data_IF_071686730934
#
_entry.id   IF_071686730934
#
_cell.length_a   1.000
_cell.length_b   1.000
_cell.length_c   1.000
_cell.angle_alpha   90.00
_cell.angle_beta   90.00
_cell.angle_gamma   90.00
#
_symmetry.space_group_name_H-M   'P 1'
#
loop_
_entity.id
_entity.type
_entity.pdbx_description
1 polymer ?
#
# COMPACT_ATOMS: atom_id res chain seq x y z
N UNK A 1 -33.13 -64.77 16.88
CA UNK A 1 -31.96 -63.98 16.48
C UNK A 1 -32.19 -63.08 15.57
N UNK A 2 -31.78 -61.77 16.25
CA UNK A 2 -31.99 -60.53 15.40
C UNK A 2 -30.75 -59.74 15.25
N UNK A 3 -30.07 -59.69 14.30
CA UNK A 3 -29.22 -59.45 13.78
C UNK A 3 -28.41 -57.85 14.54
N UNK A 4 -27.81 -57.10 15.87
CA UNK A 4 -27.52 -56.09 15.80
C UNK A 4 -26.81 -55.45 14.93
N UNK A 5 -27.06 -55.45 13.79
CA UNK A 5 -25.93 -54.97 11.90
C UNK A 5 -25.88 -53.24 12.34
N UNK A 6 -27.22 -53.00 12.54
CA UNK A 6 -27.65 -51.41 12.50
C UNK A 6 -26.80 -50.45 13.31
N UNK A 7 -26.56 -51.41 14.42
CA UNK A 7 -25.75 -50.51 15.69
C UNK A 7 -24.45 -50.41 15.02
N UNK A 8 -23.32 -51.25 14.46
CA UNK A 8 -22.39 -51.64 14.37
C UNK A 8 -22.01 -50.45 13.29
N UNK A 9 -22.78 -50.02 12.37
CA UNK A 9 -22.83 -48.92 10.96
C UNK A 9 -22.75 -47.96 11.60
N UNK A 10 -23.49 -47.58 12.51
CA UNK A 10 -23.83 -46.20 13.08
C UNK A 10 -22.74 -46.01 14.18
N UNK A 11 -21.36 -46.30 14.71
CA UNK A 11 -20.52 -46.23 15.09
C UNK A 11 -19.58 -45.87 14.39
N UNK A 12 -19.03 -46.19 12.85
CA UNK A 12 -18.21 -45.93 11.92
C UNK A 12 -18.07 -44.97 11.41
N UNK A 13 -18.68 -43.67 12.33
CA UNK A 13 -18.84 -42.34 11.08
C UNK A 13 -18.84 -41.38 12.29
N UNK A 14 -17.94 -41.47 13.30
CA UNK A 14 -17.32 -41.02 14.18
C UNK A 14 -15.76 -40.17 14.37
N UNK A 15 -15.38 -41.27 13.00
CA UNK A 15 -14.13 -41.31 12.53
C UNK A 15 -13.64 -39.71 11.92
N UNK A 16 -14.14 -38.78 12.13
CA UNK A 16 -13.48 -37.57 11.50
C UNK A 16 -12.49 -37.02 12.44
N UNK A 17 -11.03 -36.86 11.41
CA UNK A 17 -10.50 -36.21 12.13
C UNK A 17 -11.15 -34.61 12.39
N UNK A 18 -11.06 -34.45 13.53
CA UNK A 18 -11.30 -33.66 14.32
C UNK A 18 -10.26 -32.83 14.87
N UNK A 19 -9.76 -32.11 13.90
CA UNK A 19 -9.11 -30.72 13.99
C UNK A 19 -9.67 -29.36 14.63
N UNK A 20 -10.50 -29.68 15.91
CA UNK A 20 -11.48 -28.57 16.46
C UNK A 20 -10.87 -27.84 17.34
N UNK A 21 -9.95 -28.06 17.15
CA UNK A 21 -9.01 -26.69 18.12
C UNK A 21 -8.46 -25.66 16.85
N UNK A 22 -8.90 -24.55 17.04
CA UNK A 22 -8.32 -23.40 16.39
C UNK A 22 -6.22 -23.47 16.57
N UNK A 23 -5.45 -23.62 15.84
CA UNK A 23 -4.30 -23.65 15.69
C UNK A 23 -3.72 -21.88 16.69
N UNK A 24 -2.64 -22.45 17.50
CA UNK A 24 -2.74 -21.44 18.51
C UNK A 24 -1.09 -20.80 17.62
N UNK A 25 -0.27 -21.31 16.94
CA UNK A 25 0.14 -21.28 15.67
C UNK A 25 -0.21 -20.42 14.68
N UNK A 26 0.91 -19.57 14.01
CA UNK A 26 0.48 -18.96 12.46
C UNK A 26 2.03 -19.22 11.44
N UNK A 27 1.84 -18.89 10.33
CA UNK A 27 2.73 -19.43 9.65
C UNK A 27 2.83 -17.50 9.32
N UNK A 28 3.33 -16.81 8.93
CA UNK A 28 3.76 -15.16 8.55
C UNK A 28 5.15 -14.62 7.27
N UNK A 29 4.77 -14.79 6.62
CA UNK A 29 5.48 -14.10 5.60
C UNK A 29 5.88 -12.46 6.34
N UNK A 30 7.21 -12.42 6.23
CA UNK A 30 7.79 -11.07 6.84
C UNK A 30 8.35 -10.45 5.48
N UNK A 31 8.52 -9.46 5.23
CA UNK A 31 9.17 -8.71 3.82
C UNK A 31 9.02 -7.13 4.79
N UNK A 32 10.31 -7.01 3.73
CA UNK A 32 10.69 -5.54 4.05
C UNK A 32 10.58 -4.56 2.61
N UNK A 33 10.38 -3.44 2.73
CA UNK A 33 10.50 -2.38 1.61
C UNK A 33 11.11 -1.29 2.46
N UNK A 34 11.94 -0.70 0.97
CA UNK A 34 12.99 0.62 1.21
C UNK A 34 12.52 0.99 -0.10
N UNK A 35 12.11 2.37 -0.09
CA UNK A 35 12.04 3.30 -1.42
C UNK A 35 11.26 2.60 -2.47
N UNK A 36 9.98 1.93 -2.01
CA UNK A 36 9.08 1.25 -3.35
C UNK A 36 10.04 -0.35 -3.55
N UNK A 37 10.65 -0.86 -3.21
CA UNK A 37 11.80 -2.05 -3.45
C UNK A 37 11.61 -2.92 -2.26
N UNK A 38 11.26 -4.02 -2.92
CA UNK A 38 12.15 -4.69 -1.83
C UNK A 38 13.51 -5.33 -1.39
N UNK A 39 13.53 -4.74 -0.05
CA UNK A 39 14.81 -5.35 0.54
C UNK A 39 14.78 -6.56 1.30
N UNK A 40 15.73 -7.25 1.11
CA UNK A 40 16.44 -8.57 1.24
C UNK A 40 17.69 -8.22 2.59
N UNK A 41 17.63 -9.51 3.34
CA UNK A 41 18.41 -9.94 3.85
C UNK A 41 18.49 -8.81 5.44
N UNK A 42 17.37 -8.09 5.86
CA UNK A 42 17.04 -7.13 6.86
C UNK A 42 16.78 -8.22 8.04
N UNK A 43 17.35 -8.45 9.36
CA UNK A 43 16.97 -9.16 10.36
C UNK A 43 16.02 -8.55 10.98
N UNK A 44 15.00 -9.07 11.30
CA UNK A 44 13.81 -8.82 12.30
C UNK A 44 13.57 -9.61 13.68
N UNK A 45 13.39 -8.86 14.46
CA UNK A 45 12.57 -9.57 15.60
C UNK A 45 10.84 -9.41 15.95
N UNK A 46 10.25 -10.08 15.60
CA UNK A 46 9.05 -10.30 16.16
C UNK A 46 8.89 -10.48 17.65
N UNK A 47 7.47 -9.78 18.19
CA UNK A 47 7.40 -10.01 19.40
C UNK A 47 5.75 -9.36 19.90
N UNK A 48 5.17 -11.01 20.78
CA UNK A 48 4.24 -9.98 21.50
C UNK A 48 4.32 -10.11 23.08
N UNK A 49 3.38 -10.86 23.82
CA UNK A 49 3.27 -11.09 25.15
C UNK A 49 3.02 -12.72 25.24
N UNK A 50 3.17 -13.27 24.03
CA UNK A 50 3.69 -14.68 23.81
C UNK A 50 4.96 -15.32 24.08
N UNK A 51 6.26 -14.02 22.86
CA UNK A 51 7.02 -14.57 22.81
C UNK A 51 7.77 -13.91 21.86
N UNK A 52 9.33 -14.04 21.67
CA UNK A 52 10.19 -13.66 20.78
C UNK A 52 10.53 -14.53 19.24
N UNK A 53 10.29 -13.86 18.27
CA UNK A 53 11.27 -15.05 17.22
C UNK A 53 11.46 -13.88 16.14
N UNK A 54 12.77 -14.49 15.60
CA UNK A 54 14.06 -14.00 14.91
C UNK A 54 13.90 -14.54 13.71
N UNK A 55 13.83 -14.13 12.16
CA UNK A 55 13.29 -13.84 11.01
C UNK A 55 14.44 -12.87 9.96
N UNK A 56 14.89 -13.63 9.22
CA UNK A 56 15.67 -12.54 8.11
C UNK A 56 14.76 -12.70 6.68
N UNK A 57 14.82 -11.48 6.30
CA UNK A 57 13.81 -11.25 5.06
C UNK A 57 14.32 -11.21 3.74
N UNK A 58 13.19 -11.39 2.82
CA UNK A 58 11.99 -12.20 3.01
C UNK A 58 12.12 -13.41 3.46
N UNK A 59 11.37 -13.72 4.47
CA UNK A 59 10.82 -14.93 4.56
C UNK A 59 10.04 -15.55 5.98
N UNK A 60 9.70 -16.70 5.57
CA UNK A 60 8.29 -17.15 6.36
C UNK A 60 8.82 -17.76 8.06
N UNK A 61 7.86 -17.37 9.08
CA UNK A 61 8.29 -17.75 10.55
C UNK A 61 7.24 -18.21 10.79
N UNK A 62 7.12 -19.46 11.69
CA UNK A 62 6.22 -19.95 12.78
C UNK A 62 5.96 -18.77 13.92
N UNK A 63 5.08 -18.15 14.16
CA UNK A 63 4.73 -17.47 15.46
C UNK A 63 3.39 -18.24 16.39
N UNK A 64 3.64 -17.71 17.54
CA UNK A 64 2.25 -17.80 18.49
C UNK A 64 1.50 -16.49 18.58
N UNK A 65 0.13 -17.13 17.99
CA UNK A 65 -1.02 -15.79 18.00
C UNK A 65 -1.03 -15.33 19.34
N UNK A 66 -1.66 -14.08 19.12
CA UNK A 66 -2.25 -13.56 20.77
C UNK A 66 -2.90 -12.25 20.27
N UNK A 67 -3.78 -11.97 20.98
CA UNK A 67 -4.77 -10.97 21.32
C UNK A 67 -4.20 -9.42 21.54
N UNK A 68 -2.69 -9.50 21.64
CA UNK A 68 -1.90 -8.51 21.75
C UNK A 68 -1.13 -8.10 20.25
N UNK A 69 -0.80 -6.98 20.05
CA UNK A 69 0.00 -6.15 18.92
C UNK A 69 1.08 -6.98 18.49
N UNK A 70 1.50 -7.44 17.12
CA UNK A 70 2.85 -7.83 16.95
C UNK A 70 3.47 -6.66 16.57
N UNK A 71 4.58 -6.61 17.67
CA UNK A 71 5.54 -6.23 17.00
C UNK A 71 6.96 -6.38 16.44
N UNK A 72 7.07 -5.55 15.50
CA UNK A 72 8.42 -5.99 14.24
C UNK A 72 9.70 -5.14 14.49
N UNK A 73 10.79 -5.33 14.58
CA UNK A 73 11.76 -4.39 14.66
C UNK A 73 12.62 -5.34 13.94
N UNK A 74 12.56 -4.25 12.31
CA UNK A 74 13.94 -4.67 11.26
C UNK A 74 14.93 -3.95 11.40
N UNK A 75 16.15 -4.28 11.24
CA UNK A 75 17.66 -3.62 11.11
C UNK A 75 18.51 -4.61 9.80
N UNK A 76 18.90 -3.60 9.01
CA UNK A 76 19.65 -4.41 8.19
C UNK A 76 21.22 -3.18 8.05
N UNK A 77 22.19 -4.48 8.24
CA UNK A 77 23.62 -4.15 8.53
C UNK A 77 23.85 -3.28 7.02
N UNK A 78 24.74 -2.25 7.36
CA UNK A 78 25.74 -0.84 6.61
C UNK A 78 24.02 -0.22 5.76
N UNK A 79 22.91 -0.26 6.41
CA UNK A 79 21.86 0.83 6.02
C UNK A 79 21.24 1.37 7.03
N UNK A 80 21.06 3.04 6.60
CA UNK A 80 20.83 3.70 7.75
C UNK A 80 19.00 3.45 8.41
N UNK A 81 18.20 2.44 7.36
CA UNK A 81 17.23 2.51 7.08
C UNK A 81 16.57 2.29 8.59
N UNK A 82 15.46 2.84 8.76
CA UNK A 82 14.60 3.22 10.11
C UNK A 82 13.21 2.06 9.58
N UNK A 83 12.53 1.50 10.56
CA UNK A 83 11.26 0.81 10.61
C UNK A 83 10.41 2.12 11.23
N UNK A 84 9.02 2.24 10.11
CA UNK A 84 7.92 3.49 10.28
C UNK A 84 7.01 2.57 10.80
N UNK A 85 6.38 1.32 10.66
CA UNK A 85 5.41 0.77 11.02
C UNK A 85 5.80 -0.07 11.87
N UNK A 86 5.68 -0.90 13.22
CA UNK A 86 6.53 -2.01 13.89
C UNK A 86 5.61 -2.45 14.24
N UNK A 87 3.80 -1.98 14.17
CA UNK A 87 3.34 -3.00 15.55
C UNK A 87 1.86 -3.21 13.62
N UNK A 88 1.81 -4.90 14.27
CA UNK A 88 0.54 -5.26 13.18
C UNK A 88 -0.68 -5.78 14.19
N UNK A 89 -1.76 -5.02 14.28
CA UNK A 89 -2.65 -5.59 14.79
C UNK A 89 -3.05 -7.18 14.60
N UNK A 90 -3.74 -7.70 15.90
CA UNK A 90 -4.15 -8.97 15.73
C UNK A 90 -6.16 -8.69 15.17
N UNK A 91 -6.59 -9.56 14.46
CA UNK A 91 -8.22 -9.52 13.61
C UNK A 91 -8.35 -10.92 14.83
N UNK A 92 -9.58 -10.94 14.93
CA UNK A 92 -10.40 -11.35 15.00
C UNK A 92 -10.91 -12.84 13.98
N UNK A 93 -10.35 -14.39 14.19
CA UNK A 93 -10.58 -15.41 13.06
C UNK A 93 -12.23 -15.68 13.57
N UNK A 94 -13.00 -15.27 12.78
CA UNK A 94 -14.17 -15.41 12.88
C UNK A 94 -14.47 -17.00 12.84
N UNK A 95 -14.09 -17.72 11.71
CA UNK A 95 -14.35 -19.12 11.24
C UNK A 95 -13.95 -19.94 13.18
N UNK A 96 -12.48 -19.88 13.35
CA UNK A 96 -11.96 -20.64 14.41
C UNK A 96 -13.28 -19.93 16.15
N UNK A 97 -13.35 -18.90 16.05
CA UNK A 97 -13.95 -18.39 17.32
C UNK A 97 -15.15 -18.60 17.14
N UNK A 98 -16.13 -18.71 16.00
CA UNK A 98 -17.66 -19.09 15.99
C UNK A 98 -17.93 -20.71 16.50
N UNK A 99 -16.94 -21.67 15.60
CA UNK A 99 -17.15 -23.00 16.04
C UNK A 99 -16.75 -22.97 17.23
N UNK A 100 -15.94 -22.56 18.33
CA UNK A 100 -15.76 -23.22 19.63
C UNK A 100 -17.01 -22.56 19.81
N UNK A 101 -17.46 -21.60 19.75
CA UNK A 101 -19.03 -20.73 20.48
C UNK A 101 -19.86 -22.01 20.02
N UNK A 102 -20.14 -22.53 18.78
CA UNK A 102 -20.97 -23.10 18.54
C UNK A 102 -20.99 -24.37 19.33
N UNK A 103 -20.05 -24.93 19.04
CA UNK A 103 -19.44 -26.53 19.28
C UNK A 103 -19.12 -27.16 21.05
N UNK A 104 -18.94 -25.53 22.03
CA UNK A 104 -18.38 -25.73 22.97
C UNK A 104 -19.91 -25.19 24.18
N UNK A 105 -20.62 -24.52 23.68
CA UNK A 105 -21.99 -23.50 24.16
C UNK A 105 -21.37 -22.44 24.95
N UNK A 106 -19.95 -21.70 24.16
CA UNK A 106 -19.52 -20.43 24.84
C UNK A 106 -18.37 -20.51 25.53
N UNK A 107 -18.34 -21.89 26.18
CA UNK A 107 -16.95 -22.20 26.93
C UNK A 107 -15.91 -22.07 26.00
N UNK A 108 -15.44 -22.52 25.07
CA UNK A 108 -14.68 -22.59 24.72
C UNK A 108 -13.69 -21.26 23.91
N UNK A 109 -15.02 -20.27 23.62
CA UNK A 109 -14.63 -18.47 23.47
C UNK A 109 -13.44 -18.44 24.19
N UNK A 110 -13.72 -18.53 25.53
CA UNK A 110 -13.24 -17.72 27.11
C UNK A 110 -11.46 -18.24 26.36
N UNK A 111 -11.27 -19.88 26.31
CA UNK A 111 -10.24 -20.69 26.25
C UNK A 111 -9.68 -19.70 25.06
N UNK A 112 -10.01 -19.90 23.78
CA UNK A 112 -9.50 -19.36 22.70
C UNK A 112 -9.01 -18.08 22.65
N UNK A 113 -9.78 -16.89 23.40
CA UNK A 113 -9.55 -15.50 24.04
C UNK A 113 -8.04 -15.99 24.47
N UNK A 114 -7.87 -16.77 25.85
CA UNK A 114 -6.70 -16.50 26.68
C UNK A 114 -5.53 -17.66 25.78
N UNK A 115 -6.04 -18.40 25.23
CA UNK A 115 -4.63 -19.08 24.54
C UNK A 115 -4.45 -18.32 23.36
N UNK A 116 -4.51 -17.30 22.62
CA UNK A 116 -4.90 -16.41 21.61
C UNK A 116 -5.27 -16.83 20.47
N UNK A 117 -6.26 -18.44 20.48
CA UNK A 117 -6.39 -19.19 19.11
C UNK A 117 -7.43 -18.33 18.47
N UNK A 118 -8.15 -17.22 19.13
CA UNK A 118 -9.04 -17.02 18.45
C UNK A 118 -8.77 -15.77 17.77
N UNK A 119 -7.77 -15.20 17.48
CA UNK A 119 -6.94 -14.36 17.28
C UNK A 119 -6.00 -14.74 15.70
N UNK A 120 -5.97 -14.00 14.58
CA UNK A 120 -4.51 -14.19 13.34
C UNK A 120 -4.12 -12.17 13.39
N UNK A 121 -2.80 -13.49 13.03
CA UNK A 121 -2.31 -11.70 12.17
C UNK A 121 -2.22 -12.09 10.84
N UNK A 122 -1.42 -10.52 9.86
CA UNK A 122 -2.05 -10.44 8.63
C UNK A 122 -0.63 -11.86 8.04
N UNK A 123 -1.03 -12.42 7.02
CA UNK A 123 -0.65 -13.42 7.08
C UNK A 123 0.80 -13.05 6.15
N UNK A 124 1.12 -11.73 5.35
CA UNK A 124 1.62 -11.24 5.11
C UNK A 124 2.13 -9.51 6.05
N UNK A 125 3.41 -9.42 6.53
CA UNK A 125 4.03 -8.61 6.97
C UNK A 125 4.76 -7.57 6.36
N UNK A 126 4.51 -6.79 6.06
CA UNK A 126 5.16 -5.78 4.92
C UNK A 126 5.72 -4.43 5.53
N UNK A 127 6.99 -4.81 6.44
CA UNK A 127 7.64 -3.55 6.93
C UNK A 127 8.19 -2.20 5.88
N UNK A 128 7.72 -0.98 6.02
CA UNK A 128 8.36 -0.36 5.25
C UNK A 128 9.15 0.28 6.09
N UNK A 129 10.14 -0.06 5.95
CA UNK A 129 11.72 0.73 5.85
C UNK A 129 11.79 2.46 5.69
N UNK A 130 12.34 3.35 5.75
CA UNK A 130 12.65 4.62 5.40
C UNK A 130 14.21 5.09 5.33
N UNK A 131 14.53 6.07 4.94
CA UNK A 131 16.22 6.51 5.69
C UNK A 131 15.81 7.81 6.26
N UNK A 132 15.94 7.94 7.95
CA UNK A 132 16.00 9.08 8.31
C UNK A 132 16.43 10.22 7.48
N UNK A 133 17.27 10.19 6.94
CA UNK A 133 17.66 11.43 6.32
C UNK A 133 16.82 12.00 5.07
N UNK A 134 16.03 10.56 4.48
CA UNK A 134 14.82 11.19 3.59
C UNK A 134 14.04 11.85 4.79
N UNK A 135 13.35 11.30 5.25
CA UNK A 135 12.63 11.65 6.04
C UNK A 135 12.31 13.56 6.66
N UNK A 136 13.57 13.50 6.96
CA UNK A 136 14.34 15.14 6.99
C UNK A 136 13.92 16.03 5.83
N UNK A 137 14.39 15.74 4.54
CA UNK A 137 14.54 16.40 3.72
C UNK A 137 12.87 16.87 3.79
N UNK A 138 13.00 18.23 2.99
CA UNK A 138 11.42 18.64 2.74
C UNK A 138 10.96 18.00 1.12
N UNK A 139 9.75 17.93 1.10
CA UNK A 139 9.57 17.56 -0.51
C UNK A 139 10.21 18.74 -1.12
N UNK A 140 10.51 18.25 -2.29
CA UNK A 140 10.81 18.90 -3.10
C UNK A 140 9.53 19.65 -3.89
N UNK A 141 9.34 20.34 -3.66
CA UNK A 141 8.49 21.60 -3.71
C UNK A 141 8.04 21.30 -5.56
N UNK A 142 6.29 20.83 -5.74
CA UNK A 142 6.12 20.57 -6.99
C UNK A 142 6.64 21.24 -8.13
N UNK A 143 7.59 20.47 -9.17
CA UNK A 143 8.68 21.38 -10.30
C UNK A 143 7.55 22.23 -11.12
N UNK A 144 7.31 23.61 -10.68
CA UNK A 144 6.42 24.74 -11.29
C UNK A 144 6.56 23.79 -12.88
N UNK A 145 5.48 23.21 -13.07
CA UNK A 145 5.52 23.01 -14.97
C UNK A 145 6.30 24.24 -15.51
N UNK A 146 7.62 23.96 -16.19
CA UNK A 146 8.02 24.85 -16.96
C UNK A 146 7.59 25.03 -17.97
N UNK A 147 6.98 26.17 -18.08
CA UNK A 147 6.86 27.16 -19.17
C UNK A 147 7.61 27.15 -19.96
N UNK A 148 6.81 26.62 -21.36
CA UNK A 148 7.53 26.37 -22.77
C UNK A 148 7.94 27.72 -22.78
N UNK A 149 9.08 27.60 -23.01
CA UNK A 149 10.00 28.84 -23.41
C UNK A 149 9.49 29.66 -24.83
N UNK A 150 9.36 30.67 -24.62
CA UNK A 150 8.92 31.51 -26.25
C UNK A 150 9.92 30.74 -27.21
N UNK A 151 8.64 30.34 -28.37
CA UNK A 151 8.84 30.06 -29.84
C UNK A 151 9.53 31.09 -30.47
N UNK A 152 10.56 30.76 -30.83
CA UNK A 152 11.21 31.84 -31.85
C UNK A 152 10.98 32.03 -33.06
N UNK A 153 9.91 33.53 -33.01
CA UNK A 153 9.43 33.39 -34.88
C UNK A 153 10.56 32.71 -35.62
N UNK A 154 10.24 32.02 -36.76
CA UNK A 154 11.57 31.72 -38.10
C UNK A 154 11.83 33.00 -38.52
N UNK A 155 13.10 33.48 -38.97
CA UNK A 155 13.52 34.03 -39.67
C UNK A 155 12.97 34.63 -41.05
N UNK A 156 12.53 35.68 -41.17
CA UNK A 156 12.32 36.52 -42.74
C UNK A 156 13.50 35.84 -43.72
N UNK A 157 12.49 34.67 -44.74
CA UNK A 157 12.86 34.80 -46.59
C UNK A 157 12.71 35.57 -47.05
N UNK A 158 13.44 36.13 -48.09
CA UNK A 158 12.81 37.23 -49.04
C UNK A 158 12.49 37.10 -49.84
N UNK A 159 11.33 36.87 -50.94
CA UNK A 159 10.46 36.58 -51.94
C UNK A 159 10.20 37.84 -52.72
N UNK A 160 10.92 37.94 -53.63
CA UNK A 160 11.12 38.55 -54.96
C UNK A 160 10.29 40.18 -55.29
N UNK A 161 10.83 40.94 -55.61
CA UNK A 161 10.12 42.10 -56.25
C UNK A 161 9.74 41.66 -57.41
N UNK A 162 8.16 42.20 -57.60
CA UNK A 162 7.78 42.46 -59.17
C UNK A 162 7.43 43.73 -58.88
N UNK A 163 7.38 43.93 -60.04
CA UNK A 163 7.15 46.04 -60.46
C UNK A 163 6.31 45.71 -61.41
N UNK A 164 5.43 46.86 -61.45
CA UNK A 164 3.98 46.91 -61.69
C UNK A 164 3.49 47.16 -63.28
N UNK A 165 2.67 46.78 -63.82
CA UNK A 165 2.04 47.74 -65.10
C UNK A 165 1.12 49.08 -64.80
N UNK A 166 1.33 49.92 -65.00
CA UNK A 166 0.17 51.16 -65.37
C UNK A 166 -1.11 51.90 -65.15
N UNK A 167 -1.40 52.91 -64.42
CA UNK A 167 -2.18 53.40 -64.10
C UNK A 167 -3.54 53.89 -65.49
N UNK A 168 -4.51 54.21 -65.32
CA UNK A 168 -4.81 55.68 -66.01
C UNK A 168 -5.61 56.50 -64.77
N UNK A 169 -5.41 57.95 -64.69
CA UNK A 169 -5.96 59.14 -64.98
C UNK A 169 -7.64 59.29 -63.75
N UNK A 170 -7.58 60.00 -62.39
CA UNK A 170 -7.61 61.17 -62.45
C UNK A 170 -9.24 61.87 -62.50
N UNK A 171 -9.84 61.86 -61.83
CA UNK A 171 -10.63 63.48 -61.80
C UNK A 171 -10.61 63.77 -60.50
N UNK A 172 -10.36 65.78 -59.81
CA UNK A 172 -10.32 66.02 -58.79
C UNK A 172 -11.40 66.85 -57.85
N UNK A 173 -11.26 66.80 -56.94
CA UNK A 173 -11.73 68.23 -57.36
C UNK A 173 -12.07 68.80 -54.98
N UNK A 174 -11.58 69.84 -54.87
CA UNK A 174 -11.89 70.79 -53.79
C UNK A 174 -12.15 70.43 -52.22
N UNK A 175 -10.59 71.20 -51.40
CA UNK A 175 -10.66 71.27 -50.28
C UNK A 175 -11.81 72.53 -50.14
N UNK A 176 -12.25 72.91 -48.45
CA UNK A 176 -11.77 74.18 -48.36
C UNK A 176 -11.69 74.34 -46.68
N UNK A 177 -10.88 74.89 -46.24
CA UNK A 177 -10.49 75.05 -44.84
C UNK A 177 -11.63 75.86 -43.89
N UNK A 178 -11.19 76.28 -42.51
CA UNK A 178 -11.86 75.45 -41.26
C UNK A 178 -12.79 77.43 -40.61
N UNK A 179 -13.45 76.71 -40.18
CA UNK A 179 -14.28 78.19 -39.57
C UNK A 179 -13.80 77.68 -37.49
N UNK A 180 -12.90 79.21 -37.33
CA UNK A 180 -12.77 79.63 -35.38
C UNK A 180 -13.95 79.38 -34.95
N UNK A 181 -13.79 79.08 -33.68
CA UNK A 181 -14.17 79.54 -32.47
C UNK A 181 -15.36 80.45 -32.73
N UNK A 182 -16.38 80.15 -31.00
CA UNK A 182 -17.06 81.38 -29.92
C UNK A 182 -17.79 80.55 -29.22
N UNK A 183 -18.33 79.88 -27.96
CA UNK A 183 -18.73 81.16 -27.01
C UNK A 183 -17.97 80.55 -25.73
#
# INVERSE_FOLDING_TARGET
MRRPLAAMLLLSGLAGCATMTGSTEQMVLVQTILDNRQLAGAGCILSNDMGKWFVTTPGRIMIRKSREPLKVDCKKSGSPAVVMDDSFDATVNGGSAWSNVIFTLGVGYFVDRDTGAAYDYPSTLTVIMQDPARLARPAPAPAALAAPAMATPPAAQPSAVVMPPAAPAAKPVLSPVPDPVVY
#
